data_IF_342056370307
#
_entry.id   IF_342056370307
#
_cell.length_a   1.000
_cell.length_b   1.000
_cell.length_c   1.000
_cell.angle_alpha   90.00
_cell.angle_beta   90.00
_cell.angle_gamma   90.00
#
_symmetry.space_group_name_H-M   'P 1'
#
loop_
_entity.id
_entity.type
_entity.pdbx_description
1 polymer ?
#
# COMPACT_ATOMS: atom_id res chain seq x y z
N UNK A 1 -16.07 1.17 24.97
CA UNK A 1 -15.71 1.18 23.98
C UNK A 1 -15.72 2.86 23.16
N UNK A 2 -14.44 3.37 23.17
CA UNK A 2 -14.96 4.84 22.60
C UNK A 2 -13.59 5.51 22.59
N UNK A 3 -12.61 6.33 23.86
CA UNK A 3 -12.39 7.15 23.90
C UNK A 3 -10.80 6.91 22.98
N UNK A 4 -10.35 5.91 22.99
CA UNK A 4 -8.91 5.73 22.81
C UNK A 4 -8.95 5.25 21.19
N UNK A 5 -9.94 4.73 20.99
CA UNK A 5 -10.35 4.62 19.48
C UNK A 5 -9.93 5.65 18.42
N UNK A 6 -11.00 6.47 18.70
CA UNK A 6 -11.55 7.78 18.08
C UNK A 6 -9.84 9.01 18.05
N UNK A 7 -9.87 8.62 19.13
CA UNK A 7 -8.72 9.71 19.40
C UNK A 7 -7.31 8.96 18.67
N UNK A 8 -6.89 7.45 18.87
CA UNK A 8 -5.41 6.92 18.08
C UNK A 8 -6.20 7.24 16.47
N UNK A 9 -7.26 7.34 15.94
CA UNK A 9 -7.45 7.23 14.61
C UNK A 9 -7.56 8.93 14.30
N UNK A 10 -7.58 9.32 14.68
CA UNK A 10 -7.48 11.36 14.55
C UNK A 10 -5.84 11.37 15.02
N UNK A 11 -5.22 11.03 15.35
CA UNK A 11 -3.63 10.96 15.36
C UNK A 11 -2.82 9.94 14.15
N UNK A 12 -3.82 9.09 13.84
CA UNK A 12 -3.60 8.38 13.12
C UNK A 12 -3.83 9.76 11.66
N UNK A 13 -5.24 10.24 11.62
CA UNK A 13 -5.05 11.04 10.49
C UNK A 13 -4.07 12.19 9.74
N UNK A 14 -3.96 12.54 11.39
CA UNK A 14 -2.93 13.72 11.31
C UNK A 14 -1.97 13.24 10.37
N UNK A 15 -1.29 12.13 11.46
CA UNK A 15 0.29 11.36 10.98
C UNK A 15 -0.41 11.51 9.38
N UNK A 16 -0.97 11.00 8.30
CA UNK A 16 -0.97 11.33 7.61
C UNK A 16 -0.82 12.16 6.52
N UNK A 17 -1.36 13.40 6.95
CA UNK A 17 -1.08 14.46 6.19
C UNK A 17 0.17 14.70 6.78
N UNK A 18 0.95 14.68 7.50
CA UNK A 18 2.31 15.11 7.97
C UNK A 18 3.26 13.89 7.32
N UNK A 19 2.55 12.91 6.63
CA UNK A 19 4.11 12.21 5.64
C UNK A 19 3.70 12.48 4.70
N UNK A 20 2.40 13.20 3.72
CA UNK A 20 2.53 13.46 2.68
C UNK A 20 3.28 14.59 2.56
N UNK A 21 3.32 15.38 3.55
CA UNK A 21 3.94 17.05 3.52
C UNK A 21 5.34 16.53 3.15
N UNK A 22 6.02 15.24 4.09
CA UNK A 22 7.01 14.66 3.83
C UNK A 22 7.83 14.25 2.67
N UNK A 23 7.16 13.81 2.09
CA UNK A 23 6.80 13.26 0.67
C UNK A 23 6.87 14.58 0.07
N UNK A 24 5.82 15.61 -0.56
CA UNK A 24 6.38 16.42 -1.33
C UNK A 24 7.67 17.26 -0.59
N UNK A 25 8.56 17.59 0.20
CA UNK A 25 9.86 18.01 0.68
C UNK A 25 10.94 16.79 0.10
N UNK A 26 10.88 15.51 -0.10
CA UNK A 26 11.69 14.89 -0.59
C UNK A 26 11.36 14.44 -1.95
N UNK A 27 10.15 14.64 -2.78
CA UNK A 27 9.93 14.61 -3.71
C UNK A 27 9.18 13.07 -3.86
N UNK A 28 8.98 12.41 -3.07
CA UNK A 28 8.84 11.22 -2.98
C UNK A 28 7.34 10.86 -2.89
N UNK A 29 6.80 10.48 -4.27
CA UNK A 29 5.32 10.05 -4.32
C UNK A 29 4.69 8.56 -3.72
N UNK A 30 4.32 8.82 -2.64
CA UNK A 30 3.73 7.45 -1.64
C UNK A 30 2.40 7.05 -2.53
N UNK A 31 2.16 5.50 -2.37
CA UNK A 31 0.64 5.38 -2.81
C UNK A 31 0.14 4.95 -1.39
N UNK A 32 -1.61 5.10 -0.99
CA UNK A 32 -1.97 4.89 -0.27
C UNK A 32 -1.76 4.12 0.51
N UNK A 33 -1.70 3.09 0.41
CA UNK A 33 -1.24 2.04 1.29
C UNK A 33 -0.12 2.09 2.43
N UNK A 34 0.67 2.76 1.35
CA UNK A 34 2.29 3.40 2.10
C UNK A 34 2.02 4.44 3.18
N UNK A 35 1.05 5.37 2.70
CA UNK A 35 1.02 6.56 3.88
C UNK A 35 0.00 5.96 5.11
N UNK A 36 -0.66 5.09 4.61
CA UNK A 36 -1.49 4.01 5.81
C UNK A 36 -0.78 3.69 6.82
N UNK A 37 0.15 2.76 5.80
CA UNK A 37 1.15 1.83 6.30
C UNK A 37 2.13 2.95 7.90
N UNK A 38 2.55 3.81 7.09
CA UNK A 38 3.47 4.61 7.53
C UNK A 38 2.62 5.64 9.29
N UNK A 39 1.18 5.97 8.96
CA UNK A 39 0.58 6.41 9.58
C UNK A 39 0.51 5.51 10.74
N UNK A 40 0.21 4.27 10.80
CA UNK A 40 -0.20 3.35 11.56
C UNK A 40 1.27 3.05 12.95
N UNK A 41 2.66 2.71 11.95
CA UNK A 41 3.99 2.96 12.36
C UNK A 41 4.06 3.95 13.50
N UNK A 42 3.67 5.28 13.15
CA UNK A 42 3.72 6.18 13.59
C UNK A 42 2.89 6.62 15.27
N UNK A 43 1.40 5.62 15.15
CA UNK A 43 0.75 5.76 15.74
C UNK A 43 0.24 4.11 16.14
N UNK A 44 0.66 3.02 16.41
CA UNK A 44 0.56 1.11 16.50
C UNK A 44 -0.83 0.93 16.70
N UNK A 45 -1.21 0.08 16.30
CA UNK A 45 -2.56 -0.36 16.99
C UNK A 45 -2.85 -1.40 17.90
N UNK A 46 -3.78 -0.93 18.81
CA UNK A 46 -4.11 -1.38 19.67
C UNK A 46 -4.60 -2.86 19.97
N UNK A 47 -4.63 -3.71 21.10
CA UNK A 47 -5.20 -4.89 20.55
C UNK A 47 -6.63 -5.30 19.75
N UNK A 48 -7.31 -4.38 20.15
CA UNK A 48 -8.37 -4.57 19.36
C UNK A 48 -8.68 -4.19 17.91
N UNK A 49 -7.65 -3.13 17.68
CA UNK A 49 -7.97 -2.39 16.65
C UNK A 49 -6.59 -3.19 15.48
N UNK A 50 -6.17 -4.05 16.37
CA UNK A 50 -5.13 -5.08 15.92
C UNK A 50 -5.66 -6.61 15.32
N UNK A 51 -7.20 -6.83 15.49
CA UNK A 51 -7.76 -7.88 15.52
C UNK A 51 -7.99 -7.31 13.85
N UNK A 52 -7.58 -8.84 13.48
CA UNK A 52 -8.33 -8.92 12.10
C UNK A 52 -10.02 -9.12 11.99
N UNK A 53 -10.32 -8.24 10.56
CA UNK A 53 -11.48 -8.94 10.06
C UNK A 53 -11.83 -9.74 9.23
N UNK A 54 -12.73 -10.63 8.60
CA UNK A 54 -12.94 -11.59 7.64
C UNK A 54 -12.18 -11.46 6.90
N UNK A 55 -12.03 -10.60 5.97
CA UNK A 55 -11.16 -9.76 5.15
C UNK A 55 -9.36 -10.05 5.44
N UNK A 56 -8.97 -10.27 6.69
CA UNK A 56 -7.57 -10.46 6.60
C UNK A 56 -7.19 -8.99 7.28
N UNK A 57 -7.66 -8.09 6.94
CA UNK A 57 -7.60 -6.77 7.48
C UNK A 57 -7.48 -6.08 8.60
N UNK A 58 -7.07 -5.69 9.85
CA UNK A 58 -6.95 -4.80 11.03
C UNK A 58 -8.60 -4.20 10.95
N UNK A 59 -8.43 -3.93 11.98
CA UNK A 59 -10.01 -3.32 12.11
C UNK A 59 -9.45 -1.90 12.05
N UNK A 60 -8.42 -1.26 12.74
CA UNK A 60 -7.98 -0.47 12.77
C UNK A 60 -7.69 0.36 11.93
N UNK A 61 -6.60 -0.34 10.81
CA UNK A 61 -6.51 -0.04 9.42
C UNK A 61 -8.06 0.04 8.58
N UNK A 62 -9.13 -1.21 8.76
CA UNK A 62 -10.25 -0.55 8.00
C UNK A 62 -10.95 1.07 8.27
N UNK A 63 -10.76 1.09 9.59
CA UNK A 63 -11.32 2.62 10.20
C UNK A 63 -10.54 3.93 9.80
N UNK A 64 -9.01 3.58 9.94
CA UNK A 64 -8.15 4.15 9.19
C UNK A 64 -8.86 4.99 7.68
N UNK A 65 -8.87 3.93 7.10
CA UNK A 65 -9.23 3.73 5.27
C UNK A 65 -10.13 4.85 5.20
N UNK A 66 -11.42 4.09 5.96
CA UNK A 66 -12.44 4.99 6.05
C UNK A 66 -12.33 6.36 6.21
N UNK A 67 -12.00 6.66 7.65
CA UNK A 67 -11.76 7.64 7.86
C UNK A 67 -10.90 8.97 7.60
N UNK A 68 -10.05 8.82 6.81
CA UNK A 68 -9.69 9.37 5.85
C UNK A 68 -10.10 10.24 4.49
N UNK A 69 -11.46 9.80 4.51
CA UNK A 69 -12.41 10.70 3.73
C UNK A 69 -12.91 12.13 4.27
N UNK A 70 -12.83 11.96 5.85
CA UNK A 70 -12.85 13.48 6.17
C UNK A 70 -11.80 14.38 6.03
N UNK A 71 -10.52 13.87 5.56
CA UNK A 71 -9.80 14.72 4.54
C UNK A 71 -9.67 15.55 3.51
N UNK A 72 -10.54 14.02 2.74
CA UNK A 72 -10.37 14.74 1.28
C UNK A 72 -12.08 15.54 1.08
N UNK A 73 -13.06 15.66 2.72
CA UNK A 73 -13.98 16.30 2.55
C UNK A 73 -13.56 17.49 3.13
N UNK A 74 -12.57 17.84 3.50
CA UNK A 74 -12.27 19.46 3.90
C UNK A 74 -11.23 20.01 3.19
N UNK A 75 -10.63 19.16 1.80
CA UNK A 75 -10.18 19.75 1.14
C UNK A 75 -8.21 19.62 1.64
N UNK A 76 -8.19 19.04 2.30
CA UNK A 76 -6.79 18.48 2.70
C UNK A 76 -6.10 17.43 2.09
N UNK A 77 -7.07 16.31 1.75
CA UNK A 77 -6.38 15.11 0.78
C UNK A 77 -7.03 15.02 -0.24
N UNK A 78 -6.38 15.15 -1.34
CA UNK A 78 -6.97 14.20 -2.71
C UNK A 78 -6.21 12.82 -3.05
N UNK A 79 -7.04 12.26 -3.29
CA UNK A 79 -7.59 10.57 -3.40
C UNK A 79 -7.17 10.49 -4.78
N UNK A 80 -5.46 10.02 -5.69
CA UNK A 80 -5.58 10.15 -7.16
C UNK A 80 -5.64 8.74 -7.46
N UNK A 81 -6.03 7.96 -8.72
CA UNK A 81 -5.47 6.71 -8.92
C UNK A 81 -3.89 6.43 -9.10
N UNK A 82 -2.91 7.61 -8.86
CA UNK A 82 -1.45 6.87 -8.69
C UNK A 82 -0.80 7.58 -7.78
N UNK A 83 -1.69 7.75 -6.49
CA UNK A 83 -1.15 7.61 -5.42
C UNK A 83 -1.98 9.18 -4.25
N UNK A 84 -1.79 9.57 -3.46
CA UNK A 84 -2.36 10.47 -2.59
C UNK A 84 -1.52 11.87 -3.02
N UNK A 85 -2.43 12.75 -3.14
CA UNK A 85 -1.92 13.86 -2.63
C UNK A 85 -2.46 14.92 -1.72
N UNK A 86 -1.11 16.10 -1.00
CA UNK A 86 -1.48 17.03 -0.18
C UNK A 86 -1.77 18.17 -0.75
N UNK A 87 -3.15 18.97 -0.54
CA UNK A 87 -2.81 20.77 -1.00
C UNK A 87 -2.00 21.42 -0.70
N UNK A 88 -2.29 22.47 -0.70
CA UNK A 88 -1.60 23.64 0.22
C UNK A 88 -2.55 23.94 1.32
N UNK A 89 -4.09 23.79 1.47
CA UNK A 89 -4.59 24.08 2.94
C UNK A 89 -4.29 23.02 3.24
N UNK A 90 -4.48 21.47 2.79
CA UNK A 90 -4.03 20.39 4.04
C UNK A 90 -2.48 20.53 4.27
N UNK A 91 -1.17 21.25 3.60
CA UNK A 91 0.22 21.67 4.19
C UNK A 91 -0.48 22.67 5.43
N UNK A 92 -0.74 23.56 5.12
CA UNK A 92 -1.47 24.24 6.35
C UNK A 92 -1.86 23.82 7.13
N UNK A 93 -2.60 22.76 6.97
CA UNK A 93 -4.05 22.40 8.56
C UNK A 93 -2.63 21.74 9.15
N UNK A 94 -1.25 20.83 8.78
CA UNK A 94 -0.53 20.69 9.91
C UNK A 94 -0.07 21.22 10.78
N UNK A 95 0.15 22.68 10.39
CA UNK A 95 0.76 23.85 11.22
C UNK A 95 -0.40 24.76 11.79
N UNK A 96 -1.38 24.91 11.46
CA UNK A 96 -2.53 25.63 12.35
C UNK A 96 -3.12 24.73 13.19
N UNK A 97 -3.15 23.09 12.92
CA UNK A 97 -3.72 22.80 13.96
C UNK A 97 -2.46 21.64 14.66
N UNK A 98 -1.39 22.40 15.24
CA UNK A 98 -0.75 20.94 15.93
C UNK A 98 -0.89 20.49 16.91
N UNK A 99 -2.27 20.93 17.52
CA UNK A 99 -2.57 19.60 18.36
C UNK A 99 -3.82 18.67 17.77
N UNK A 100 -3.77 17.20 18.58
CA UNK A 100 -4.33 16.30 17.68
C UNK A 100 -5.53 16.52 18.03
N UNK A 101 -5.71 16.88 19.16
CA UNK A 101 -7.62 17.46 19.50
C UNK A 101 -8.15 18.37 19.15
N UNK A 102 -7.32 19.63 18.91
CA UNK A 102 -7.68 20.82 17.88
C UNK A 102 -7.73 20.40 16.44
N UNK A 103 -7.32 19.76 15.83
CA UNK A 103 -7.21 18.95 14.64
C UNK A 103 -8.39 18.15 14.26
N UNK A 104 -8.56 17.13 15.52
CA UNK A 104 -9.56 16.21 15.29
C UNK A 104 -11.11 17.54 15.47
N UNK A 105 -11.00 18.50 15.70
CA UNK A 105 -12.09 19.36 16.70
C UNK A 105 -12.41 19.84 15.00
N UNK A 106 -11.41 20.79 14.36
CA UNK A 106 -11.20 21.25 13.13
C UNK A 106 -11.91 20.32 11.86
N UNK A 107 -11.46 19.15 11.91
CA UNK A 107 -12.01 17.94 11.02
C UNK A 107 -13.10 18.17 11.17
N UNK A 108 -14.09 17.85 12.34
CA UNK A 108 -15.25 17.60 12.44
C UNK A 108 -15.97 18.87 12.57
N UNK A 109 -15.53 19.69 12.79
CA UNK A 109 -16.71 21.25 12.49
C UNK A 109 -16.05 21.76 11.05
N UNK A 110 -15.28 20.88 10.11
CA UNK A 110 -14.79 21.64 8.78
C UNK A 110 -14.48 22.98 8.58
N UNK A 111 -13.97 23.44 9.64
CA UNK A 111 -13.19 24.59 10.18
C UNK A 111 -12.23 24.70 8.88
N UNK A 112 -12.35 26.29 8.11
CA UNK A 112 -11.64 26.14 7.00
C UNK A 112 -10.34 26.52 7.80
N UNK A 113 -8.95 26.28 6.62
CA UNK A 113 -7.68 26.26 7.36
C UNK A 113 -7.26 28.53 7.59
N UNK A 114 -6.90 28.97 8.34
CA UNK A 114 -6.91 30.41 8.32
C UNK A 114 -5.80 30.91 6.99
N UNK A 115 -6.30 31.32 6.21
CA UNK A 115 -5.22 31.77 4.64
C UNK A 115 -4.10 32.77 5.08
N UNK A 116 -3.59 33.14 6.23
CA UNK A 116 -3.00 33.77 7.01
C UNK A 116 -2.19 32.71 7.64
N UNK A 117 -2.33 31.80 7.29
CA UNK A 117 -1.46 30.88 8.31
C UNK A 117 -0.29 30.30 7.18
N UNK A 118 1.11 30.15 7.24
CA UNK A 118 1.84 30.12 5.91
C UNK A 118 2.17 28.14 5.62
N UNK A 119 1.65 28.06 4.22
CA UNK A 119 2.15 26.95 3.99
C UNK A 119 4.48 26.38 4.15
N UNK A 120 3.93 25.34 4.97
CA UNK A 120 4.99 24.43 6.15
C UNK A 120 6.07 24.94 4.70
N UNK A 121 7.68 24.85 5.30
CA UNK A 121 8.67 24.49 4.24
C UNK A 121 9.38 23.34 4.93
N UNK A 122 9.97 22.94 3.88
CA UNK A 122 10.33 21.61 4.60
C UNK A 122 11.82 21.97 5.82
N UNK A 123 11.67 21.33 7.21
CA UNK A 123 12.42 21.49 7.67
C UNK A 123 14.17 21.43 7.57
N UNK A 124 14.79 22.21 8.36
CA UNK A 124 16.35 22.47 7.77
C UNK A 124 16.59 20.61 7.82
N UNK A 125 17.49 20.33 6.58
CA UNK A 125 17.92 18.64 6.81
C UNK A 125 18.91 18.37 8.01
N UNK A 126 18.64 18.32 8.88
CA UNK A 126 19.68 17.41 10.19
C UNK A 126 20.55 16.43 9.02
N UNK A 127 21.55 15.84 9.29
CA UNK A 127 22.13 15.54 9.25
C UNK A 127 21.83 13.98 9.32
N UNK A 128 21.12 13.26 9.59
CA UNK A 128 20.59 11.69 9.75
C UNK A 128 21.76 11.43 8.70
N UNK A 129 22.70 10.76 9.62
CA UNK A 129 24.13 10.00 8.66
C UNK A 129 23.06 8.47 8.46
N UNK A 130 23.13 8.61 7.37
CA UNK A 130 22.86 7.28 6.21
C UNK A 130 22.69 5.96 7.17
N UNK A 131 21.75 5.48 7.66
CA UNK A 131 22.36 4.16 8.26
C UNK A 131 23.12 3.12 7.50
N UNK A 132 23.46 2.28 7.83
CA UNK A 132 24.27 1.58 6.88
C UNK A 132 23.18 0.49 6.35
N UNK A 133 23.12 0.21 5.24
CA UNK A 133 22.41 -0.72 4.50
C UNK A 133 22.79 -2.61 4.81
N UNK A 134 22.38 -3.23 5.16
CA UNK A 134 22.62 -4.34 5.86
C UNK A 134 22.71 -5.51 5.03
N UNK A 135 23.86 -5.56 4.45
CA UNK A 135 23.73 -6.37 3.20
C UNK A 135 23.74 -8.24 3.98
N UNK A 136 22.31 -8.34 3.29
CA UNK A 136 22.39 -9.53 3.25
C UNK A 136 22.98 -10.40 2.32
N UNK A 137 23.79 -11.61 2.98
CA UNK A 137 24.75 -12.80 2.77
C UNK A 137 24.12 -13.25 1.13
N UNK A 138 24.24 -12.85 -0.34
CA UNK A 138 24.27 -13.76 -1.10
C UNK A 138 25.26 -15.02 -1.32
N UNK A 139 24.67 -16.22 -1.43
CA UNK A 139 25.29 -17.22 -1.66
C UNK A 139 24.91 -17.51 -3.18
N UNK A 140 26.25 -17.59 -3.83
CA UNK A 140 26.25 -17.70 -5.18
C UNK A 140 25.76 -19.01 -5.96
N UNK A 141 25.08 -19.03 -7.24
CA UNK A 141 24.72 -20.12 -7.99
C UNK A 141 25.12 -19.38 -9.66
N UNK A 142 24.87 -20.27 -10.39
CA UNK A 142 26.21 -20.17 -11.10
C UNK A 142 25.08 -19.19 -12.17
N UNK A 143 25.92 -18.27 -13.10
CA UNK A 143 25.55 -18.04 -14.84
C UNK A 143 26.09 -18.59 -15.65
N UNK A 144 25.02 -18.85 -16.54
CA UNK A 144 24.99 -19.13 -17.57
C UNK A 144 24.10 -18.05 -18.87
N UNK A 145 25.12 -17.77 -19.41
CA UNK A 145 25.01 -16.74 -20.68
C UNK A 145 23.80 -17.31 -21.89
N UNK A 146 23.12 -16.48 -22.02
CA UNK A 146 22.29 -17.27 -22.96
C UNK A 146 21.71 -15.70 -24.16
N UNK A 147 22.44 -15.07 -24.82
CA UNK A 147 22.12 -14.54 -26.01
C UNK A 147 21.36 -14.77 -26.37
N UNK A 148 19.96 -14.34 -26.94
CA UNK A 148 19.01 -13.91 -27.99
C UNK A 148 18.22 -13.06 -28.16
N UNK A 149 18.45 -11.60 -28.94
CA UNK A 149 18.21 -10.75 -29.65
C UNK A 149 16.48 -11.13 -30.28
N UNK A 150 16.20 -9.64 -30.15
CA UNK A 150 14.64 -9.28 -30.17
C UNK A 150 14.22 -9.30 -31.81
N UNK A 151 13.33 -9.28 -31.77
CA UNK A 151 12.64 -7.99 -33.33
C UNK A 151 11.95 -7.30 -32.82
N UNK A 152 11.68 -5.71 -33.22
CA UNK A 152 11.13 -4.94 -33.03
C UNK A 152 9.72 -4.40 -34.26
N UNK A 153 8.96 -3.79 -33.51
CA UNK A 153 7.65 -3.12 -33.93
C UNK A 153 6.98 -3.50 -34.70
N UNK A 154 5.32 -3.56 -33.87
CA UNK A 154 4.22 -2.22 -34.86
C UNK A 154 3.48 -1.88 -33.65
N UNK A 155 3.22 -0.29 -33.86
CA UNK A 155 2.36 0.32 -33.36
C UNK A 155 1.93 1.35 -34.20
N UNK A 156 0.30 2.14 -34.29
CA UNK A 156 -0.28 2.48 -33.12
C UNK A 156 -1.51 2.51 -33.19
N UNK A 157 -2.19 2.95 -31.88
CA UNK A 157 -3.42 3.74 -31.92
C UNK A 157 -3.80 4.26 -30.62
N UNK A 158 -4.30 5.49 -30.20
CA UNK A 158 -3.18 5.96 -28.70
C UNK A 158 -5.13 5.78 -27.87
N UNK A 159 -4.33 5.32 -26.77
CA UNK A 159 -4.85 4.53 -25.36
C UNK A 159 -4.63 5.34 -24.52
N UNK A 160 -6.16 5.92 -23.56
CA UNK A 160 -6.52 6.89 -22.45
C UNK A 160 -5.43 6.33 -21.63
N UNK A 161 -4.61 7.30 -20.83
CA UNK A 161 -3.48 6.70 -20.01
C UNK A 161 -3.38 5.49 -19.31
N UNK A 162 -2.86 4.37 -19.82
CA UNK A 162 -2.76 3.37 -19.06
C UNK A 162 -1.15 3.01 -18.05
N UNK A 163 -1.46 3.01 -17.10
CA UNK A 163 -0.37 2.84 -16.34
C UNK A 163 0.89 1.49 -16.97
N UNK A 164 2.29 2.00 -16.98
CA UNK A 164 2.94 0.72 -17.67
C UNK A 164 2.45 -0.82 -16.60
N UNK A 165 2.12 -1.46 -17.01
CA UNK A 165 1.78 -2.82 -16.46
C UNK A 165 3.17 -3.78 -16.08
N UNK A 166 3.19 -4.40 -15.20
CA UNK A 166 4.12 -5.76 -15.02
C UNK A 166 4.13 -6.61 -15.90
N UNK A 167 5.22 -7.37 -16.41
CA UNK A 167 5.29 -8.30 -17.52
C UNK A 167 4.61 -9.67 -16.63
N UNK A 168 4.75 -9.97 -15.18
CA UNK A 168 3.97 -11.24 -14.53
C UNK A 168 3.51 -10.66 -13.31
N UNK A 169 2.59 -10.89 -12.34
CA UNK A 169 1.89 -10.75 -11.42
C UNK A 169 1.90 -12.22 -10.39
N UNK A 170 2.23 -12.45 -9.73
CA UNK A 170 2.76 -13.94 -8.91
C UNK A 170 1.92 -13.54 -7.46
N UNK A 171 0.93 -14.31 -7.19
CA UNK A 171 0.76 -14.16 -5.51
C UNK A 171 1.23 -15.72 -4.80
N UNK A 172 2.38 -15.55 -3.84
CA UNK A 172 3.25 -16.49 -3.47
C UNK A 172 3.41 -16.17 -1.69
N UNK A 173 2.32 -17.25 -1.67
CA UNK A 173 2.08 -17.61 0.00
C UNK A 173 2.78 -19.43 0.44
N UNK A 174 1.99 -20.08 1.66
CA UNK A 174 1.75 -20.79 2.05
C UNK A 174 0.67 -22.09 1.87
N UNK A 175 -0.25 -21.55 0.38
CA UNK A 175 -0.95 -22.26 -0.53
C UNK A 175 -0.64 -22.59 -1.56
N UNK A 176 1.11 -22.20 -2.20
CA UNK A 176 0.93 -22.22 -3.72
C UNK A 176 1.04 -24.02 -4.23
N UNK A 177 1.83 -24.82 -3.04
CA UNK A 177 1.68 -26.28 -3.39
C UNK A 177 -0.29 -27.01 -3.36
N UNK A 178 -0.98 -25.96 -3.10
CA UNK A 178 -2.00 -26.55 -3.39
C UNK A 178 -2.61 -25.93 -4.62
N UNK A 179 -2.67 -25.12 -4.88
CA UNK A 179 -2.64 -24.26 -6.47
C UNK A 179 -2.01 -25.60 -7.57
N UNK A 180 -0.74 -26.28 -6.49
CA UNK A 180 -0.44 -27.36 -7.89
C UNK A 180 1.15 -26.91 -7.88
N UNK A 181 1.93 -25.93 -7.38
CA UNK A 181 3.17 -25.83 -7.72
C UNK A 181 3.99 -26.13 -6.68
N UNK A 182 5.23 -26.66 -7.53
CA UNK A 182 6.42 -27.82 -6.81
C UNK A 182 6.54 -27.17 -5.09
N UNK A 183 6.52 -25.78 -5.22
CA UNK A 183 6.83 -25.37 -3.35
C UNK A 183 6.06 -24.27 -3.12
N UNK A 184 5.92 -23.64 -2.05
CA UNK A 184 5.32 -22.36 -1.56
C UNK A 184 6.47 -21.85 -1.55
N UNK A 185 5.52 -19.94 -1.56
CA UNK A 185 6.44 -18.82 -1.55
C UNK A 185 7.24 -18.86 -2.95
N UNK A 186 7.08 -19.50 -4.01
CA UNK A 186 7.45 -19.83 -5.46
C UNK A 186 6.98 -18.77 -6.55
N UNK A 187 7.36 -17.45 -6.57
CA UNK A 187 6.71 -16.64 -7.55
C UNK A 187 7.22 -17.05 -8.96
N UNK A 188 8.19 -18.07 -8.91
CA UNK A 188 8.46 -18.18 -10.57
C UNK A 188 7.62 -19.18 -11.11
N UNK A 189 6.69 -19.88 -10.55
CA UNK A 189 6.07 -21.28 -10.95
C UNK A 189 4.77 -20.11 -11.65
N UNK A 190 3.83 -20.84 -12.46
CA UNK A 190 2.97 -20.91 -13.22
C UNK A 190 2.01 -20.83 -12.82
N UNK A 191 1.81 -21.62 -11.56
CA UNK A 191 0.47 -22.21 -11.15
C UNK A 191 0.11 -21.03 -9.54
N UNK A 192 1.28 -19.74 -9.64
CA UNK A 192 1.20 -18.32 -8.31
C UNK A 192 0.82 -17.62 -9.22
N UNK A 193 0.82 -17.79 -10.95
CA UNK A 193 0.69 -16.50 -11.58
C UNK A 193 -0.78 -15.97 -11.43
N UNK A 194 -0.89 -14.81 -11.57
CA UNK A 194 -2.32 -13.92 -11.81
C UNK A 194 -2.54 -13.72 -13.37
N UNK A 195 -4.01 -13.88 -13.69
CA UNK A 195 -4.36 -13.38 -14.99
C UNK A 195 -4.49 -12.10 -15.49
N UNK A 196 -4.03 -10.82 -16.37
CA UNK A 196 -4.49 -9.83 -16.49
C UNK A 196 -5.62 -9.50 -17.26
N UNK A 197 -6.20 -8.39 -16.54
CA UNK A 197 -7.43 -7.93 -17.28
C UNK A 197 -7.45 -6.69 -17.86
N UNK A 198 -7.33 -6.48 -19.44
CA UNK A 198 -6.54 -5.41 -19.51
C UNK A 198 -7.42 -3.87 -19.49
N UNK A 199 -8.75 -4.68 -19.56
CA UNK A 199 -9.85 -3.05 -19.94
C UNK A 199 -10.05 -2.89 -17.96
N UNK A 200 -9.92 -3.74 -17.05
CA UNK A 200 -9.80 -3.32 -16.08
C UNK A 200 -8.80 -2.46 -15.25
N UNK A 201 -7.78 -3.13 -15.79
CA UNK A 201 -5.92 -2.49 -15.53
C UNK A 201 -5.95 -3.69 -14.05
N UNK A 202 -6.30 -5.14 -13.60
CA UNK A 202 -6.28 -5.61 -12.58
C UNK A 202 -5.97 -6.88 -13.19
N UNK A 203 -4.99 -7.28 -12.17
CA UNK A 203 -4.36 -9.22 -12.14
C UNK A 203 -5.67 -9.58 -11.17
N UNK A 204 -6.07 -10.90 -11.58
CA UNK A 204 -6.88 -11.78 -11.26
C UNK A 204 -6.83 -13.20 -10.86
N UNK A 205 -6.39 -13.89 -10.05
CA UNK A 205 -6.09 -15.21 -9.54
C UNK A 205 -7.51 -15.64 -8.95
N UNK A 206 -7.69 -16.98 -9.35
CA UNK A 206 -8.83 -17.81 -7.95
C UNK A 206 -8.86 -18.95 -7.82
N UNK A 207 -9.12 -19.69 -7.02
CA UNK A 207 -8.68 -20.68 -5.89
C UNK A 207 -9.17 -20.73 -5.49
N UNK A 208 -9.08 -22.84 -5.22
CA UNK A 208 -9.97 -23.18 -4.83
C UNK A 208 -9.72 -23.86 -3.20
N UNK A 209 -9.41 -23.34 -1.69
CA UNK A 209 -8.74 -23.17 -1.09
C UNK A 209 -9.23 -24.01 0.50
N UNK A 210 -8.45 -24.95 1.03
CA UNK A 210 -9.54 -25.25 2.44
C UNK A 210 -9.62 -24.18 3.28
N UNK A 211 -10.63 -24.58 4.43
CA UNK A 211 -10.47 -23.78 5.88
C UNK A 211 -8.93 -23.25 5.70
N UNK A 212 -8.68 -22.44 6.69
CA UNK A 212 -7.44 -22.08 7.06
C UNK A 212 -6.99 -20.82 7.43
N UNK A 213 -5.81 -20.71 7.95
CA UNK A 213 -5.63 -19.37 7.61
C UNK A 213 -4.15 -19.07 7.02
N UNK A 214 -4.02 -18.34 6.23
CA UNK A 214 -2.96 -18.12 5.16
C UNK A 214 -2.26 -17.14 5.28
N UNK A 215 -0.91 -17.32 4.85
CA UNK A 215 -0.28 -15.72 4.43
C UNK A 215 0.79 -15.99 3.04
N UNK A 216 0.84 -14.50 2.70
CA UNK A 216 0.91 -14.41 1.05
C UNK A 216 1.21 -12.79 0.50
N UNK A 217 2.48 -12.90 -0.46
CA UNK A 217 2.92 -11.61 -0.64
C UNK A 217 2.72 -11.39 -2.35
N UNK A 218 2.41 -10.65 -2.90
CA UNK A 218 2.48 -10.14 -4.44
C UNK A 218 3.64 -10.07 -4.94
N UNK A 219 4.47 -10.99 -6.12
CA UNK A 219 5.89 -10.86 -6.56
C UNK A 219 5.25 -10.42 -8.23
N UNK A 220 6.31 -9.51 -8.35
CA UNK A 220 6.42 -9.29 -9.74
C UNK A 220 7.50 -9.41 -10.93
N UNK A 221 6.88 -9.59 -12.07
CA UNK A 221 7.99 -10.73 -13.12
C UNK A 221 8.55 -11.75 -12.66
N UNK A 222 7.79 -12.69 -12.19
CA UNK A 222 8.40 -14.02 -11.52
C UNK A 222 9.52 -13.72 -10.53
N UNK A 223 9.73 -12.89 -9.60
CA UNK A 223 10.55 -12.72 -8.91
C UNK A 223 10.72 -11.74 -8.38
N UNK A 224 11.19 -12.23 -6.31
CA UNK A 224 11.01 -11.29 -5.43
C UNK A 224 12.05 -9.63 -5.45
N UNK A 225 12.43 -9.37 -6.53
CA UNK A 225 12.70 -8.41 -6.82
C UNK A 225 12.03 -6.90 -6.55
N UNK A 226 10.75 -7.02 -6.76
CA UNK A 226 10.06 -5.87 -6.63
C UNK A 226 8.42 -6.86 -6.21
N UNK A 227 8.62 -6.49 -4.71
CA UNK A 227 7.26 -7.50 -3.87
C UNK A 227 6.39 -6.34 -3.45
N UNK A 228 5.09 -6.78 -3.24
CA UNK A 228 4.34 -6.10 -2.13
C UNK A 228 3.46 -6.62 -1.55
N UNK A 229 3.62 -6.02 0.30
CA UNK A 229 3.52 -7.15 1.22
C UNK A 229 2.11 -6.06 1.60
N UNK A 230 1.41 -6.92 2.68
CA UNK A 230 0.05 -5.93 3.43
C UNK A 230 0.02 -4.38 3.15
N UNK A 231 -1.47 -4.03 2.53
CA UNK A 231 -1.68 -2.97 2.29
C UNK A 231 -0.85 -2.20 1.21
N UNK A 232 -0.34 -2.97 0.21
CA UNK A 232 0.35 -2.85 -0.98
C UNK A 232 2.25 -1.64 -0.67
N UNK A 233 2.75 -2.21 0.22
CA UNK A 233 3.88 -1.65 1.13
C UNK A 233 4.93 -2.21 0.21
N UNK A 234 5.80 -1.95 -0.50
CA UNK A 234 7.26 -1.98 -1.08
C UNK A 234 7.76 -3.56 0.30
N UNK A 235 8.17 -4.28 0.04
CA UNK A 235 8.63 -5.31 0.69
C UNK A 235 8.33 -5.35 2.58
N UNK A 236 6.87 -5.44 2.23
CA UNK A 236 5.86 -4.96 3.68
C UNK A 236 5.62 -6.64 4.48
N UNK A 237 4.93 -6.28 5.14
CA UNK A 237 4.47 -7.46 5.86
C UNK A 237 3.75 -8.44 5.02
N UNK A 238 3.47 -9.19 5.64
CA UNK A 238 2.77 -10.29 4.53
C UNK A 238 1.41 -10.27 4.64
N UNK A 239 0.53 -10.57 3.69
CA UNK A 239 -0.81 -10.34 4.08
C UNK A 239 -1.29 -11.60 4.67
N UNK A 240 -2.38 -12.06 5.98
CA UNK A 240 -2.92 -12.67 6.38
C UNK A 240 -4.44 -13.00 5.93
N UNK A 241 -4.80 -13.96 5.61
CA UNK A 241 -6.30 -14.75 4.68
C UNK A 241 -6.57 -15.57 5.85
N UNK A 242 -7.59 -15.14 6.60
CA UNK A 242 -8.13 -16.14 7.18
C UNK A 242 -9.77 -16.60 6.16
N UNK A 243 -9.50 -17.85 5.91
CA UNK A 243 -10.75 -18.46 5.20
C UNK A 243 -11.33 -19.57 5.70
N UNK A 244 -13.03 -19.38 5.11
CA UNK A 244 -13.91 -20.64 5.70
C UNK A 244 -13.69 -21.62 4.39
N UNK A 245 -13.02 -22.10 3.49
CA UNK A 245 -12.64 -23.22 3.03
C UNK A 245 -13.50 -22.68 1.39
N UNK A 246 -13.63 -23.27 0.49
CA UNK A 246 -14.00 -23.18 -0.74
C UNK A 246 -13.25 -22.00 -2.12
N UNK A 247 -13.87 -21.42 -2.25
CA UNK A 247 -13.44 -20.48 -3.50
C UNK A 247 -13.10 -19.36 -2.96
N UNK A 248 -11.80 -18.96 -3.63
CA UNK A 248 -11.47 -17.34 -3.26
C UNK A 248 -11.19 -16.63 -4.46
N UNK A 249 -11.27 -15.32 -4.57
CA UNK A 249 -10.72 -14.76 -5.56
C UNK A 249 -9.98 -13.47 -5.35
N UNK A 250 -8.27 -13.26 -5.71
CA UNK A 250 -7.34 -12.52 -5.66
C UNK A 250 -7.54 -11.27 -6.51
N UNK A 251 -7.62 -10.33 -6.32
CA UNK A 251 -7.62 -9.46 -7.71
C UNK A 251 -6.69 -8.05 -7.32
N UNK A 252 -5.66 -7.77 -8.16
CA UNK A 252 -4.26 -6.73 -7.50
C UNK A 252 -4.57 -5.66 -8.42
N UNK A 253 -4.09 -4.84 -8.23
CA UNK A 253 -4.32 -3.70 -9.01
C UNK A 253 -2.53 -2.71 -8.67
N UNK A 254 -2.19 -2.81 -9.66
CA UNK A 254 -0.63 -2.37 -9.70
C UNK A 254 -0.70 -0.66 -9.40
N UNK A 255 -1.89 0.04 -10.22
CA UNK A 255 -2.09 1.25 -9.58
C UNK A 255 -1.88 1.75 -8.68
N UNK A 256 -2.81 1.05 -7.31
CA UNK A 256 -2.42 0.90 -6.20
C UNK A 256 -1.60 0.05 -5.03
N UNK A 257 -0.92 -0.76 -5.77
CA UNK A 257 0.34 -1.93 -5.45
C UNK A 257 -0.76 -2.79 -4.14
N UNK A 258 -2.39 -2.70 -4.18
CA UNK A 258 -2.42 -3.20 -3.60
C UNK A 258 -3.60 -4.57 -4.05
N UNK A 259 -4.15 -5.80 -2.83
CA UNK A 259 -4.66 -6.47 -3.36
C UNK A 259 -5.73 -6.80 -2.22
N UNK A 260 -7.18 -7.50 -3.20
CA UNK A 260 -8.05 -7.59 -2.29
C UNK A 260 -8.93 -9.05 -2.68
N UNK A 261 -9.51 -9.87 -1.30
CA UNK A 261 -9.92 -11.02 -1.86
C UNK A 261 -11.24 -10.90 -1.92
N UNK A 262 -11.91 -11.61 -2.42
CA UNK A 262 -13.54 -12.24 -2.20
C UNK A 262 -14.12 -13.09 -2.39
#
# INVERSE_FOLDING_TARGET
MGANTVENTNLRLKAVLEILAEGVWSGDSLNAGEVLAQAIDRVPLNTHEAELLSGGIPRGHKTLTTASAKLVKAGWLVKGRSGWTIPDDGLRATVAFADAAAFADALDAGTPVPSDVPVPTAPPKSKRAAAPKKAAAAKAAPTKTSTRKAPAKAAPAPAVGLLPQPEAVAIAGDFNVLLGAPEDWAPQYDEAQMAFAPKAQLWTLTAELPAGIYTYKIALNRAWDENYGAFGVPDGANHELQHDGGKVTFTYSHATRDIVTA
#
